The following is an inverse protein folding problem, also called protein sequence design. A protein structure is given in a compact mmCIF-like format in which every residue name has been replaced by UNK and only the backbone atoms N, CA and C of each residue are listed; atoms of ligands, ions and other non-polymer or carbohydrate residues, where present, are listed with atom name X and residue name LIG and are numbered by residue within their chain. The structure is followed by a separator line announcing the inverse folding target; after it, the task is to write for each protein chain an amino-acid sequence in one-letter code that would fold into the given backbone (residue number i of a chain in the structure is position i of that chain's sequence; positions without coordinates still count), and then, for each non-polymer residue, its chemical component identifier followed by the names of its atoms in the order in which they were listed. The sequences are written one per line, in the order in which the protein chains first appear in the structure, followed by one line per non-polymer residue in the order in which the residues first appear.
data_IF_115845422527
#
_entry.id   IF_115845422527
#
_cell.length_a   1.000
_cell.length_b   1.000
_cell.length_c   1.000
_cell.angle_alpha   90.00
_cell.angle_beta   90.00
_cell.angle_gamma   90.00
#
_symmetry.space_group_name_H-M   'P 1'
#
loop_
_entity.id
_entity.type
_entity.pdbx_description
1 polymer ?
#
# COMPACT_ATOMS: atom_id res chain seq x y z
N UNK A 1 -1.23 -25.60 16.62
CA UNK A 1 -1.57 -24.98 15.42
C UNK A 1 -0.08 -23.73 15.90
N UNK A 2 1.36 -23.46 15.95
CA UNK A 2 1.73 -22.83 16.06
C UNK A 2 2.00 -22.24 14.93
N UNK A 3 1.49 -20.49 15.33
CA UNK A 3 1.95 -19.98 14.47
C UNK A 3 3.40 -19.95 15.06
N UNK A 4 4.42 -19.80 13.90
CA UNK A 4 5.57 -19.65 14.46
C UNK A 4 5.69 -18.25 14.66
N UNK A 5 6.69 -18.19 15.94
CA UNK A 5 6.77 -16.68 16.38
C UNK A 5 7.66 -15.73 15.37
N UNK A 6 7.06 -14.90 14.64
CA UNK A 6 8.13 -13.84 13.72
C UNK A 6 8.36 -13.34 14.29
N UNK A 7 9.66 -13.20 14.61
CA UNK A 7 10.29 -12.10 15.21
C UNK A 7 10.75 -10.89 14.31
N UNK A 8 9.71 -9.66 14.47
CA UNK A 8 10.23 -8.56 13.87
C UNK A 8 11.08 -8.16 14.49
N UNK A 9 12.56 -7.62 14.19
CA UNK A 9 13.55 -6.68 14.16
C UNK A 9 13.00 -5.33 13.12
N UNK A 10 13.11 -4.30 14.15
CA UNK A 10 13.41 -3.07 13.70
C UNK A 10 14.58 -2.72 13.47
N UNK A 11 14.89 -2.60 12.57
CA UNK A 11 16.32 -2.36 11.88
C UNK A 11 16.75 -0.76 11.38
N UNK A 12 18.09 -0.22 12.38
CA UNK A 12 17.91 0.88 11.55
C UNK A 12 19.10 0.84 10.25
N UNK A 13 18.97 0.89 8.95
CA UNK A 13 19.76 0.92 7.93
C UNK A 13 21.11 1.09 8.22
N UNK A 14 21.29 2.26 8.51
CA UNK A 14 22.14 3.09 8.78
C UNK A 14 23.78 2.69 9.58
N UNK A 15 23.23 1.57 10.05
CA UNK A 15 24.24 0.81 10.93
C UNK A 15 24.22 -1.00 10.45
N UNK A 16 23.39 -1.01 9.43
CA UNK A 16 23.62 -2.84 9.06
C UNK A 16 24.32 -2.75 8.01
N UNK A 17 25.36 -4.06 8.10
CA UNK A 17 26.29 -4.83 7.54
C UNK A 17 24.97 -5.57 6.48
N UNK A 18 25.88 -5.64 5.14
CA UNK A 18 24.53 -6.58 4.68
C UNK A 18 24.91 -8.04 4.86
N UNK A 19 24.71 -8.62 5.63
CA UNK A 19 24.39 -9.85 6.08
C UNK A 19 23.13 -10.56 5.88
N UNK A 20 22.70 -11.41 5.05
CA UNK A 20 21.87 -12.18 4.59
C UNK A 20 20.88 -12.94 6.20
N UNK A 21 20.87 -11.92 6.64
CA UNK A 21 20.29 -12.38 8.18
C UNK A 21 19.24 -12.69 8.14
N UNK A 22 18.33 -11.75 7.36
CA UNK A 22 17.09 -11.43 7.15
C UNK A 22 16.54 -11.91 5.98
N UNK A 23 15.15 -13.06 5.86
CA UNK A 23 14.72 -13.37 4.56
C UNK A 23 13.59 -12.62 4.03
N UNK A 24 13.09 -11.64 4.53
CA UNK A 24 11.84 -10.63 4.41
C UNK A 24 12.59 -9.34 4.81
N UNK A 25 12.66 -8.31 4.12
CA UNK A 25 12.56 -6.97 4.32
C UNK A 25 11.29 -6.48 4.27
N UNK A 26 10.44 -5.45 5.22
CA UNK A 26 9.54 -5.14 5.31
C UNK A 26 9.37 -3.60 5.24
N UNK A 27 9.11 -2.98 4.11
CA UNK A 27 9.36 -1.18 4.30
C UNK A 27 7.62 -1.32 4.24
N UNK A 28 7.35 -0.46 5.50
CA UNK A 28 5.89 -0.23 5.53
C UNK A 28 5.77 1.28 5.97
N UNK A 29 4.92 1.92 4.97
CA UNK A 29 4.08 3.24 4.88
C UNK A 29 5.77 4.31 5.26
N UNK A 30 6.74 4.35 4.57
CA UNK A 30 7.82 5.45 5.16
C UNK A 30 7.46 6.56 4.77
N UNK A 31 7.63 7.77 5.20
CA UNK A 31 7.24 8.98 5.21
C UNK A 31 8.43 9.91 5.69
N UNK A 32 9.48 9.73 5.36
CA UNK A 32 10.97 10.24 5.05
C UNK A 32 12.02 9.72 3.28
N UNK A 33 12.08 10.44 3.43
CA UNK A 33 13.39 10.17 2.36
C UNK A 33 14.34 9.20 2.88
N UNK A 34 14.81 8.08 1.85
CA UNK A 34 15.79 7.48 2.05
C UNK A 34 16.55 8.47 1.62
N UNK A 35 17.96 8.33 2.66
CA UNK A 35 19.36 8.73 2.00
C UNK A 35 19.53 7.37 0.58
N UNK A 36 20.65 7.84 -0.27
CA UNK A 36 21.19 7.46 -1.02
C UNK A 36 22.49 5.47 -0.29
N UNK A 37 22.27 6.00 1.10
CA UNK A 37 22.98 4.77 1.83
C UNK A 37 22.49 4.01 1.89
N UNK A 38 20.84 4.13 1.92
CA UNK A 38 19.88 3.06 2.54
C UNK A 38 19.41 2.61 1.28
N UNK A 39 19.28 3.20 0.33
CA UNK A 39 18.73 2.52 -1.37
C UNK A 39 20.02 1.76 -1.73
N UNK A 40 21.37 2.22 -1.64
CA UNK A 40 21.97 1.22 -1.66
C UNK A 40 22.00 -0.02 -0.94
N UNK A 41 22.20 -0.04 -0.07
CA UNK A 41 21.80 -1.03 1.05
C UNK A 41 20.57 -2.01 0.73
N UNK A 42 19.19 -1.20 0.27
CA UNK A 42 17.82 -2.09 0.09
C UNK A 42 18.63 -3.06 -1.48
N UNK A 43 19.05 -2.13 -2.52
CA UNK A 43 19.18 -2.84 -3.80
C UNK A 43 20.53 -3.66 -3.57
N UNK A 44 21.52 -3.66 -2.82
CA UNK A 44 22.65 -5.03 -2.56
C UNK A 44 21.75 -6.20 -2.08
N UNK A 45 21.07 -5.96 -1.13
CA UNK A 45 20.31 -6.85 -0.28
C UNK A 45 19.16 -7.88 -1.31
N UNK A 46 18.66 -6.85 -1.95
CA UNK A 46 17.90 -7.84 -3.21
C UNK A 46 18.77 -8.57 -4.47
N UNK A 47 19.69 -7.92 -4.97
CA UNK A 47 20.60 -8.35 -5.71
C UNK A 47 21.40 -9.39 -5.18
N UNK A 48 21.43 -10.23 -3.73
CA UNK A 48 21.72 -10.69 -3.20
C UNK A 48 20.48 -12.06 -2.72
N UNK A 49 19.64 -11.79 -3.13
CA UNK A 49 18.27 -12.97 -3.10
C UNK A 49 17.47 -12.47 -2.19
N UNK A 50 17.48 -11.62 -1.45
CA UNK A 50 16.91 -10.74 -0.51
C UNK A 50 15.82 -10.43 -1.04
N UNK A 51 14.49 -10.42 0.15
CA UNK A 51 12.92 -10.46 -1.22
C UNK A 51 12.40 -9.28 0.03
N UNK A 52 12.00 -8.15 -0.58
CA UNK A 52 11.33 -6.93 -0.01
C UNK A 52 10.05 -6.95 -0.41
N UNK A 53 9.13 -6.37 1.15
CA UNK A 53 7.65 -5.85 0.67
C UNK A 53 7.89 -4.78 0.90
N UNK A 54 7.19 -3.31 -0.21
CA UNK A 54 7.31 -2.50 -0.23
C UNK A 54 5.57 -2.48 0.09
N UNK A 55 5.42 -1.62 1.24
CA UNK A 55 4.11 -1.26 1.60
C UNK A 55 4.09 0.34 1.24
N UNK A 56 3.59 1.10 0.24
CA UNK A 56 4.06 2.21 -0.23
C UNK A 56 2.64 3.30 -0.42
N UNK A 57 2.28 4.36 0.34
CA UNK A 57 1.57 5.31 -0.08
C UNK A 57 2.01 6.56 -0.88
N UNK A 58 1.47 6.71 -1.90
CA UNK A 58 2.33 7.72 -2.86
C UNK A 58 2.19 9.34 -2.26
N UNK A 59 0.65 9.33 -1.93
CA UNK A 59 -0.10 10.28 -1.39
C UNK A 59 -0.45 9.99 0.43
N UNK A 60 -0.12 11.09 0.87
CA UNK A 60 -0.65 11.43 2.48
C UNK A 60 -1.64 11.79 2.37
N UNK A 61 -2.75 10.95 2.86
CA UNK A 61 -4.29 11.15 2.90
C UNK A 61 -4.85 10.52 3.89
N UNK A 62 -5.63 10.69 5.06
CA UNK A 62 -6.13 9.94 5.96
C UNK A 62 -7.68 10.46 6.23
N UNK A 63 -8.76 9.28 6.43
CA UNK A 63 -10.40 9.99 6.86
C UNK A 63 -10.27 10.67 8.00
N UNK A 64 -9.52 10.69 9.00
CA UNK A 64 -9.25 11.52 10.32
C UNK A 64 -9.08 12.80 9.85
N UNK A 65 -8.18 13.14 8.61
CA UNK A 65 -8.67 14.31 8.00
C UNK A 65 -9.30 14.93 7.49
N UNK A 66 -10.53 14.02 7.12
CA UNK A 66 -11.33 14.28 5.98
C UNK A 66 -12.62 14.79 7.60
N UNK A 67 -12.47 13.60 8.58
CA UNK A 67 -13.50 14.02 9.79
C UNK A 67 -13.25 15.54 10.33
N UNK A 68 -12.07 15.50 10.17
CA UNK A 68 -11.68 17.33 11.17
C UNK A 68 -12.23 18.43 10.56
N UNK A 69 -12.27 18.45 8.91
CA UNK A 69 -12.47 19.42 7.85
C UNK A 69 -13.25 18.41 6.89
N UNK A 70 -14.13 19.73 6.49
CA UNK A 70 -14.80 19.67 5.35
C UNK A 70 -14.30 19.00 3.90
N UNK A 71 -12.72 19.26 3.92
CA UNK A 71 -12.03 19.22 2.69
C UNK A 71 -10.65 18.80 3.12
N UNK A 72 -9.94 17.77 2.63
CA UNK A 72 -8.25 17.55 2.79
C UNK A 72 -7.55 17.93 0.96
N UNK A 73 -6.07 17.76 1.55
CA UNK A 73 -5.48 17.82 0.55
C UNK A 73 -4.42 16.80 0.45
N UNK A 74 -4.39 15.94 -0.43
CA UNK A 74 -3.74 15.25 -0.83
C UNK A 74 -2.26 15.72 -0.85
N UNK A 75 -1.35 15.25 0.09
CA UNK A 75 0.04 15.87 -0.34
C UNK A 75 1.22 14.56 -0.77
N UNK A 76 1.93 14.88 -1.77
CA UNK A 76 2.73 13.61 -2.58
C UNK A 76 3.76 13.51 -1.24
N UNK A 77 3.72 11.77 -1.30
CA UNK A 77 4.75 11.36 -0.06
C UNK A 77 5.95 11.19 -0.82
N UNK A 78 6.90 11.65 -1.15
CA UNK A 78 8.07 11.59 -1.72
C UNK A 78 9.26 10.57 -0.62
N UNK A 79 9.55 9.50 -1.29
CA UNK A 79 10.18 8.95 -0.43
C UNK A 79 11.88 8.98 -0.85
N UNK A 80 11.65 8.58 -2.19
CA UNK A 80 13.16 8.57 -3.01
C UNK A 80 13.03 7.01 -3.61
N UNK A 81 12.08 5.94 -3.28
CA UNK A 81 12.04 4.78 -3.80
C UNK A 81 11.83 4.33 -5.25
N UNK A 82 11.59 5.42 -6.21
CA UNK A 82 10.93 5.51 -7.65
C UNK A 82 11.78 4.96 -8.29
N UNK A 83 12.87 5.22 -8.32
CA UNK A 83 14.19 4.93 -9.59
C UNK A 83 14.51 3.30 -8.69
N UNK A 84 14.55 2.74 -7.48
CA UNK A 84 14.54 1.52 -7.16
C UNK A 84 13.64 0.70 -7.91
N UNK A 85 11.71 0.97 -7.94
CA UNK A 85 11.13 0.51 -8.55
C UNK A 85 11.29 0.09 -9.72
N UNK A 86 11.34 1.21 -10.16
CA UNK A 86 11.28 1.89 -11.96
C UNK A 86 12.27 0.53 -12.41
N UNK A 87 13.25 0.67 -11.75
CA UNK A 87 14.41 -0.65 -12.40
C UNK A 87 13.73 -2.13 -11.79
N UNK A 88 13.24 -1.96 -11.14
CA UNK A 88 12.49 -3.67 -10.93
C UNK A 88 11.64 -4.12 -11.48
N UNK A 89 10.49 -2.92 -11.93
CA UNK A 89 9.71 -2.81 -12.86
C UNK A 89 8.21 -3.00 -12.43
N UNK A 90 7.90 -1.62 -11.60
CA UNK A 90 7.29 -1.36 -10.92
C UNK A 90 7.42 0.31 -10.93
N UNK A 91 6.16 0.92 -11.52
CA UNK A 91 5.92 2.79 -10.61
C UNK A 91 4.63 3.05 -10.39
N UNK A 92 5.05 3.39 -8.92
CA UNK A 92 3.65 3.41 -8.58
C UNK A 92 3.75 5.44 -8.71
N UNK A 93 2.44 5.67 -8.94
CA UNK A 93 1.27 6.59 -9.56
C UNK A 93 1.42 7.94 -8.51
N UNK A 94 1.41 9.04 -8.41
CA UNK A 94 0.90 10.14 -7.68
C UNK A 94 -0.69 10.42 -7.87
N UNK A 95 -1.00 9.30 -7.64
CA UNK A 95 -2.61 9.80 -8.13
C UNK A 95 -3.60 9.05 -6.94
N UNK A 96 -4.71 9.15 -6.80
CA UNK A 96 -5.86 8.49 -5.72
C UNK A 96 -6.64 7.73 -6.85
N UNK A 97 -7.22 6.12 -6.61
CA UNK A 97 -7.84 5.53 -7.76
C UNK A 97 -9.38 5.75 -7.44
N UNK A 98 -10.22 6.14 -7.75
CA UNK A 98 -11.62 5.61 -7.71
C UNK A 98 -12.26 4.36 -8.55
N UNK A 99 -13.14 3.97 -8.09
CA UNK A 99 -13.20 2.78 -8.18
C UNK A 99 -14.78 2.76 -8.06
N UNK A 100 -15.96 2.63 -9.17
CA UNK A 100 -17.06 2.09 -8.43
C UNK A 100 -17.83 0.88 -7.92
N UNK A 101 -16.96 0.00 -7.89
CA UNK A 101 -16.67 -1.06 -7.07
C UNK A 101 -16.07 -0.75 -5.65
N UNK A 102 -16.73 -0.57 -4.82
CA UNK A 102 -16.19 0.29 -3.60
C UNK A 102 -16.55 -0.01 -1.91
N UNK A 103 -15.92 -0.25 -1.18
CA UNK A 103 -16.69 -0.22 0.25
C UNK A 103 -17.25 0.87 0.64
N UNK A 104 -18.43 0.75 1.92
CA UNK A 104 -19.30 1.84 2.11
C UNK A 104 -18.83 2.28 3.43
N UNK A 105 -18.65 3.46 3.97
CA UNK A 105 -18.37 4.34 4.93
C UNK A 105 -19.24 4.77 5.69
N UNK A 106 -19.58 4.34 7.06
CA UNK A 106 -20.58 4.89 7.95
C UNK A 106 -20.77 6.39 7.92
N UNK A 107 -21.87 7.23 7.89
CA UNK A 107 -22.13 8.70 8.06
C UNK A 107 -23.07 8.85 8.87
N UNK A 108 -22.65 9.71 10.14
CA UNK A 108 -23.72 10.06 11.05
C UNK A 108 -24.86 10.61 10.05
N UNK A 109 -26.09 10.30 10.21
CA UNK A 109 -27.22 11.16 9.14
C UNK A 109 -28.21 11.32 10.39
N UNK A 110 -27.85 11.25 11.20
CA UNK A 110 -28.99 11.89 12.77
C UNK A 110 -28.56 11.21 14.13
N UNK A 111 -29.81 11.61 15.26
CA UNK A 111 -29.71 10.93 16.14
C UNK A 111 -31.06 10.08 16.56
N UNK A 112 -31.41 9.12 17.30
CA UNK A 112 -32.00 8.60 18.07
C UNK A 112 -32.63 9.60 19.14
N UNK A 113 -33.69 9.02 19.48
CA UNK A 113 -34.40 9.67 20.65
C UNK A 113 -33.56 9.66 22.08
N UNK A 114 -32.51 8.33 22.22
CA UNK A 114 -32.14 8.01 23.33
C UNK A 114 -30.40 8.94 22.47
N UNK A 115 -30.38 9.91 22.11
CA UNK A 115 -29.37 10.43 21.77
C UNK A 115 -27.76 9.20 21.19
N UNK A 116 -28.51 8.26 21.06
CA UNK A 116 -27.42 7.53 20.30
C UNK A 116 -27.56 7.90 18.66
N UNK A 117 -26.30 7.65 17.95
CA UNK A 117 -26.08 8.04 16.50
C UNK A 117 -26.51 7.19 15.99
N UNK A 118 -27.55 7.95 14.55
CA UNK A 118 -28.02 7.28 13.58
C UNK A 118 -26.79 7.00 12.31
N UNK A 119 -26.37 6.11 12.28
CA UNK A 119 -25.36 5.69 11.07
C UNK A 119 -26.20 5.28 9.87
N UNK A 120 -25.87 5.69 8.58
CA UNK A 120 -26.08 5.67 7.44
C UNK A 120 -24.93 5.19 6.71
N UNK A 121 -24.73 3.58 5.56
CA UNK A 121 -23.58 3.26 5.24
C UNK A 121 -23.55 3.53 3.41
N UNK A 122 -22.77 4.90 3.09
CA UNK A 122 -22.98 5.26 1.77
C UNK A 122 -21.49 4.82 1.18
N UNK A 123 -21.43 4.55 -0.25
CA UNK A 123 -20.42 3.93 -1.09
C UNK A 123 -19.14 4.96 -0.91
N UNK A 124 -17.96 4.78 -0.77
CA UNK A 124 -17.03 5.53 -1.01
C UNK A 124 -15.80 5.47 -2.07
N UNK A 125 -15.82 5.96 -3.10
CA UNK A 125 -15.21 5.73 -4.15
C UNK A 125 -14.07 5.75 -4.22
N UNK A 126 -13.31 6.10 -2.84
CA UNK A 126 -11.62 6.11 -2.96
C UNK A 126 -11.65 5.10 -1.93
N UNK A 127 -12.08 4.21 -1.50
CA UNK A 127 -11.89 2.99 -0.82
C UNK A 127 -12.17 1.78 -1.63
N UNK A 128 -11.56 1.57 -3.08
CA UNK A 128 -11.70 -0.02 -3.92
C UNK A 128 -11.70 -0.81 -3.13
N UNK A 129 -12.51 -1.78 -3.44
CA UNK A 129 -12.79 -3.18 -3.42
C UNK A 129 -11.65 -3.46 -4.33
N UNK A 130 -10.34 -4.15 -4.44
CA UNK A 130 -9.41 -4.94 -4.95
C UNK A 130 -9.36 -6.43 -5.00
N UNK A 131 -9.64 -6.49 -6.37
CA UNK A 131 -9.86 -8.07 -6.90
C UNK A 131 -8.46 -9.17 -7.30
N UNK A 132 -8.51 -10.24 -5.87
CA UNK A 132 -8.03 -10.71 -6.51
C UNK A 132 -7.57 -11.57 -8.26
N UNK A 133 -6.10 -11.98 -8.56
CA UNK A 133 -5.78 -12.77 -9.40
C UNK A 133 -5.95 -14.22 -9.64
N UNK A 134 -7.14 -14.82 -9.67
CA UNK A 134 -7.53 -16.25 -9.45
C UNK A 134 -7.03 -17.21 -9.88
N UNK A 135 -5.72 -16.72 -11.17
CA UNK A 135 -4.77 -17.88 -11.83
C UNK A 135 -3.79 -17.44 -11.27
N UNK A 136 -3.42 -17.42 -9.86
CA UNK A 136 -2.22 -17.06 -9.40
C UNK A 136 -2.23 -17.52 -7.95
N UNK A 137 -1.70 -18.61 -7.94
CA UNK A 137 -1.49 -19.55 -6.26
C UNK A 137 -1.33 -18.27 -4.79
N UNK A 138 -0.47 -17.22 -5.14
CA UNK A 138 -0.62 -16.48 -3.61
C UNK A 138 -2.03 -15.73 -3.65
N UNK A 139 -2.63 -15.79 -4.60
CA UNK A 139 -3.92 -14.30 -4.71
C UNK A 139 -5.60 -15.35 -4.77
N UNK A 140 -4.88 -16.58 -5.24
CA UNK A 140 -6.24 -18.15 -5.45
C UNK A 140 -6.85 -18.28 -3.99
N UNK A 141 -8.09 -17.99 -3.75
CA UNK A 141 -9.11 -18.21 -2.63
C UNK A 141 -8.76 -16.93 -1.82
N UNK A 142 -8.35 -15.73 -2.37
CA UNK A 142 -8.29 -14.38 -1.46
C UNK A 142 -9.41 -14.19 -1.74
N UNK A 143 -10.26 -13.24 -0.65
CA UNK A 143 -11.29 -12.69 -0.85
C UNK A 143 -11.22 -11.41 -1.42
N UNK A 144 -11.87 -10.32 -2.04
CA UNK A 144 -11.56 -8.92 -2.15
C UNK A 144 -10.83 -7.85 -1.35
N UNK A 145 -10.29 -7.48 -1.14
CA UNK A 145 -9.63 -6.39 -0.37
C UNK A 145 -9.98 -4.89 -0.39
N UNK A 146 -10.59 -4.59 0.66
CA UNK A 146 -11.04 -3.08 0.49
C UNK A 146 -9.57 -2.20 1.12
N UNK A 147 -9.44 -1.42 -0.01
CA UNK A 147 -8.11 -0.41 0.56
C UNK A 147 -8.68 0.78 0.18
N UNK A 148 -7.57 1.81 1.03
CA UNK A 148 -7.95 2.93 1.11
C UNK A 148 -6.92 3.85 0.89
N UNK A 149 -7.87 5.02 -0.20
CA UNK A 149 -6.87 5.93 -0.85
C UNK A 149 -5.82 5.40 -1.37
N UNK A 150 -5.59 4.36 -2.48
CA UNK A 150 -4.37 3.71 -3.28
C UNK A 150 -4.43 4.44 -4.18
N UNK A 151 -2.86 4.28 -4.61
CA UNK A 151 -2.49 4.75 -6.02
C UNK A 151 -2.41 3.48 -7.11
N UNK A 152 -2.39 4.22 -8.67
CA UNK A 152 -2.10 3.09 -9.45
C UNK A 152 -0.83 2.63 -9.57
N UNK A 153 -0.27 1.29 -9.72
CA UNK A 153 0.89 0.92 -10.07
C UNK A 153 1.00 0.26 -11.45
N UNK A 154 1.90 0.87 -12.26
CA UNK A 154 2.21 0.55 -13.40
C UNK A 154 3.29 -0.26 -13.58
N UNK A 155 3.30 -0.83 -14.46
CA UNK A 155 4.70 -1.89 -15.04
C UNK A 155 5.79 -1.52 -15.67
N UNK A 156 6.42 -1.37 -15.73
CA UNK A 156 7.45 -0.84 -16.51
C UNK A 156 7.97 -1.41 -17.37
N UNK A 157 8.95 -0.94 -18.81
CA UNK A 157 9.97 -2.33 -19.40
C UNK A 157 10.90 -2.68 -19.03
N UNK A 158 11.47 -3.02 -17.69
CA UNK A 158 12.77 -3.95 -17.36
C UNK A 158 12.22 -5.48 -17.56
N UNK A 159 13.65 -6.25 -17.45
CA UNK A 159 13.33 -7.26 -17.66
C UNK A 159 13.23 -8.19 -16.99
N UNK A 160 12.86 -7.78 -15.53
CA UNK A 160 12.33 -8.39 -14.33
C UNK A 160 10.90 -8.87 -15.03
N UNK A 161 10.56 -10.52 -14.08
CA UNK A 161 9.60 -10.98 -14.64
C UNK A 161 8.16 -9.95 -13.40
N UNK A 162 7.35 -9.50 -13.81
CA UNK A 162 6.19 -8.92 -13.61
C UNK A 162 5.14 -9.69 -13.54
N UNK A 163 4.14 -10.01 -12.44
CA UNK A 163 2.95 -10.49 -12.01
C UNK A 163 2.31 -9.66 -11.11
N UNK A 164 0.56 -9.34 -11.88
CA UNK A 164 -0.22 -8.67 -10.64
C UNK A 164 -0.88 -9.57 -10.18
N UNK A 165 -0.76 -9.64 -8.84
CA UNK A 165 -1.52 -10.44 -7.96
C UNK A 165 -3.20 -9.64 -7.76
N UNK A 166 -3.17 -8.32 -7.66
CA UNK A 166 -4.57 -7.53 -7.63
C UNK A 166 -4.91 -6.47 -8.45
N UNK A 167 -5.88 -6.52 -8.86
CA UNK A 167 -7.08 -5.70 -10.03
C UNK A 167 -7.95 -5.22 -9.19
N UNK A 168 -7.97 -3.71 -9.44
CA UNK A 168 -9.06 -2.80 -9.28
C UNK A 168 -10.43 -3.15 -10.70
N UNK A 169 -11.90 -2.65 -10.44
CA UNK A 169 -12.71 -3.36 -11.27
C UNK A 169 -12.72 -2.54 -12.56
N UNK A 170 -13.20 -2.49 -13.71
CA UNK A 170 -13.35 -2.66 -14.77
C UNK A 170 -14.08 -0.53 -14.82
N UNK A 171 -14.73 -0.23 -13.71
CA UNK A 171 -15.23 1.40 -13.08
C UNK A 171 -14.11 2.02 -12.40
N UNK A 172 -13.22 1.77 -12.72
CA UNK A 172 -11.79 2.51 -12.06
C UNK A 172 -11.40 3.53 -12.84
N UNK A 173 -11.38 4.80 -12.43
CA UNK A 173 -11.07 5.64 -12.76
C UNK A 173 -9.36 6.27 -11.84
#
# INVERSE_FOLDING_TARGET
NSLTDRIYDTVDLSKVTIENKYKCMIVAKPTSIFSYKDLYIIDQYIMHGGKVLWLLDALNVSMDSLQAQSSTVAISNFTGVDDILFRYGAKVNTNLIMDLQCAKVPIVTGQYQDNMPQMSYYPWNFFPEIHPNSNHIISDKISPVKMEFVSSIDTTASQAEKTVLLYSSNGTR
#
